data_IF_458852527568
#
_entry.id   IF_458852527568
#
_cell.length_a   1.000
_cell.length_b   1.000
_cell.length_c   1.000
_cell.angle_alpha   90.00
_cell.angle_beta   90.00
_cell.angle_gamma   90.00
#
_symmetry.space_group_name_H-M   'P 1'
#
loop_
_entity.id
_entity.type
_entity.pdbx_description
1 polymer ?
#
# COMPACT_ATOMS: atom_id res chain seq x y z
N UNK A 1 3.33 31.44 9.64
CA UNK A 1 3.60 29.90 9.85
C UNK A 1 2.39 29.01 9.54
N UNK A 2 2.75 28.50 8.15
CA UNK A 2 2.20 27.65 7.80
C UNK A 2 1.89 26.20 8.62
N UNK A 3 0.72 25.48 9.19
CA UNK A 3 0.79 24.52 10.10
C UNK A 3 0.53 23.88 8.91
N UNK A 4 1.40 22.79 8.49
CA UNK A 4 1.54 21.71 7.84
C UNK A 4 0.57 20.60 8.72
N UNK A 5 -1.15 20.22 8.50
CA UNK A 5 -1.80 19.92 7.87
C UNK A 5 -1.56 18.86 7.91
N UNK A 6 -1.28 17.53 8.94
CA UNK A 6 -1.06 16.29 8.65
C UNK A 6 -1.82 15.54 7.64
N UNK A 7 -1.40 14.79 6.59
CA UNK A 7 -2.29 14.34 5.55
C UNK A 7 -2.42 12.89 6.03
N UNK A 8 -3.81 12.62 5.74
CA UNK A 8 -4.29 11.33 5.63
C UNK A 8 -4.38 10.64 4.57
N UNK A 9 -4.51 9.30 5.00
CA UNK A 9 -5.26 8.38 3.86
C UNK A 9 -5.97 9.05 2.88
N UNK A 10 -7.24 9.85 3.05
CA UNK A 10 -8.01 10.16 2.50
C UNK A 10 -8.12 11.38 1.60
N UNK A 11 -6.68 11.89 1.58
CA UNK A 11 -5.79 13.12 1.39
C UNK A 11 -5.06 12.41 0.07
N UNK A 12 -4.86 11.10 0.55
CA UNK A 12 -3.94 10.88 -1.20
C UNK A 12 -4.97 10.41 -2.32
N UNK A 13 -4.00 11.13 -3.76
CA UNK A 13 -4.87 10.62 -4.84
C UNK A 13 -4.56 9.48 -5.17
N UNK A 14 -5.10 8.92 -6.11
CA UNK A 14 -5.34 6.90 -6.97
C UNK A 14 -3.95 7.11 -7.28
N UNK A 15 -3.08 8.21 -7.45
CA UNK A 15 -1.97 8.32 -8.70
C UNK A 15 -0.88 8.18 -7.30
N UNK A 16 -1.05 8.75 -6.22
CA UNK A 16 0.22 8.65 -4.81
C UNK A 16 -0.33 7.21 -4.64
N UNK A 17 -1.03 6.18 -4.21
CA UNK A 17 -1.49 5.16 -3.82
C UNK A 17 -0.91 4.42 -4.75
N UNK A 18 -0.86 4.25 -6.27
CA UNK A 18 -0.24 3.43 -7.06
C UNK A 18 0.55 3.75 -7.39
N UNK A 19 1.95 4.57 -6.75
CA UNK A 19 3.06 5.01 -6.98
C UNK A 19 3.72 3.85 -5.90
N UNK A 20 2.98 4.64 -4.76
CA UNK A 20 3.32 3.44 -3.56
C UNK A 20 3.19 1.70 -3.27
N UNK A 21 2.44 1.71 -4.21
CA UNK A 21 1.88 0.22 -4.45
C UNK A 21 2.73 -0.42 -5.50
N UNK A 22 3.55 0.73 -6.62
CA UNK A 22 4.58 -0.18 -7.47
C UNK A 22 5.87 0.59 -6.96
N UNK A 23 6.09 0.87 -6.05
CA UNK A 23 6.98 1.06 -5.47
C UNK A 23 7.44 -0.55 -4.32
N UNK A 24 6.71 -0.89 -3.83
CA UNK A 24 6.61 -2.54 -3.50
C UNK A 24 5.52 -3.32 -3.19
N UNK A 25 5.38 -3.34 -5.02
CA UNK A 25 5.11 -4.64 -5.65
C UNK A 25 5.65 -5.94 -5.69
N UNK A 26 6.91 -6.17 -5.38
CA UNK A 26 7.72 -6.69 -5.52
C UNK A 26 8.51 -7.25 -3.97
N UNK A 27 7.68 -6.29 -2.69
CA UNK A 27 7.99 -6.16 -1.61
C UNK A 27 7.51 -8.22 -1.30
N UNK A 28 8.05 -8.61 -0.30
CA UNK A 28 7.85 -10.10 0.12
C UNK A 28 6.64 -10.14 0.92
N UNK A 29 6.01 -11.05 0.33
CA UNK A 29 4.25 -11.28 0.53
C UNK A 29 4.53 -11.53 1.72
N UNK A 30 3.36 -11.07 2.66
CA UNK A 30 2.47 -12.26 4.30
C UNK A 30 2.51 -13.29 3.82
N UNK A 31 2.96 -14.03 5.01
CA UNK A 31 2.56 -15.70 4.91
C UNK A 31 1.18 -15.83 4.43
N UNK A 32 0.96 -17.08 3.63
CA UNK A 32 0.21 -17.55 3.11
C UNK A 32 -0.66 -16.43 1.86
N UNK A 33 0.31 -15.64 0.97
CA UNK A 33 -0.07 -14.81 0.35
C UNK A 33 0.98 -15.28 -1.06
N UNK A 34 0.67 -15.44 -1.99
CA UNK A 34 1.19 -15.22 -3.63
C UNK A 34 0.65 -14.71 -4.48
N UNK A 35 1.54 -14.10 -5.33
CA UNK A 35 1.18 -13.78 -6.81
C UNK A 35 0.99 -15.02 -7.77
N UNK A 36 0.14 -15.12 -8.62
CA UNK A 36 0.01 -16.37 -9.22
C UNK A 36 0.11 -15.68 -10.75
N UNK A 37 0.69 -14.21 -10.96
CA UNK A 37 0.74 -13.88 -12.57
C UNK A 37 0.02 -12.69 -12.92
N UNK A 38 -1.34 -13.00 -12.23
CA UNK A 38 -2.44 -11.50 -12.60
C UNK A 38 -2.97 -11.34 -11.42
N UNK A 39 -2.95 -11.97 -9.93
CA UNK A 39 -3.58 -11.34 -8.65
C UNK A 39 -2.70 -11.89 -7.79
N UNK A 40 -2.61 -11.02 -6.49
CA UNK A 40 -2.45 -11.74 -5.34
C UNK A 40 -3.34 -12.39 -4.92
N UNK A 41 -2.97 -13.63 -4.25
CA UNK A 41 -4.11 -14.73 -3.59
C UNK A 41 -3.43 -15.49 -2.42
N UNK A 42 -4.19 -15.41 -1.21
CA UNK A 42 -4.50 -15.84 -0.12
C UNK A 42 -4.49 -17.63 0.06
N UNK A 43 -3.80 -18.02 0.71
CA UNK A 43 -4.12 -19.79 0.83
C UNK A 43 -5.41 -20.13 1.22
N UNK A 44 -6.48 -18.62 2.20
CA UNK A 44 -7.66 -18.85 2.43
C UNK A 44 -8.94 -18.56 1.29
N UNK A 45 -8.22 -18.34 0.07
CA UNK A 45 -8.99 -18.10 -1.29
C UNK A 45 -9.08 -16.12 -1.05
N UNK A 46 -8.62 -15.71 -0.29
CA UNK A 46 -9.04 -14.22 -0.83
C UNK A 46 -8.24 -13.76 -2.08
N UNK A 47 -8.41 -12.86 -2.73
CA UNK A 47 -8.17 -12.11 -3.93
C UNK A 47 -8.11 -10.71 -3.96
N UNK A 48 -6.83 -10.36 -4.56
CA UNK A 48 -6.61 -8.73 -4.30
C UNK A 48 -5.77 -8.47 -5.67
N UNK A 49 -6.03 -7.07 -6.31
CA UNK A 49 -5.50 -6.70 -7.22
C UNK A 49 -3.83 -5.96 -6.96
N UNK A 50 -4.42 -6.12 -5.69
CA UNK A 50 -2.73 -4.79 -5.08
C UNK A 50 -2.23 -5.66 -4.07
N UNK A 51 -1.07 -5.67 -3.78
CA UNK A 51 -0.46 -5.69 -2.87
C UNK A 51 -0.96 -6.09 -1.29
N UNK A 52 -1.56 -7.23 -0.51
CA UNK A 52 -2.15 -7.24 0.98
C UNK A 52 -1.66 -6.45 1.77
N UNK A 53 -0.58 -5.70 1.58
CA UNK A 53 0.11 -4.88 2.83
C UNK A 53 0.32 -3.59 2.05
N UNK A 54 -0.66 -2.99 1.04
CA UNK A 54 -0.54 -2.21 0.61
C UNK A 54 -0.82 -0.73 1.95
N UNK A 55 -1.85 -0.82 2.23
CA UNK A 55 -2.18 -0.08 3.74
C UNK A 55 -1.18 -0.12 4.80
N UNK A 56 -0.59 -1.14 4.95
CA UNK A 56 0.82 -0.61 5.87
C UNK A 56 1.53 0.39 4.87
N UNK A 57 2.48 0.12 3.76
CA UNK A 57 3.10 1.24 3.06
C UNK A 57 2.10 2.19 2.73
N UNK A 58 1.30 2.51 2.93
CA UNK A 58 0.59 4.13 2.96
C UNK A 58 0.54 4.40 4.42
N UNK A 59 0.30 4.10 5.78
CA UNK A 59 0.70 4.81 6.65
C UNK A 59 1.96 4.83 7.20
N UNK A 60 2.96 4.12 6.24
CA UNK A 60 4.52 4.49 6.54
C UNK A 60 5.11 5.12 5.45
N UNK A 61 4.11 5.74 4.59
CA UNK A 61 4.76 7.25 4.05
C UNK A 61 3.79 8.43 4.49
N UNK A 62 2.79 8.41 4.57
CA UNK A 62 2.12 8.91 5.35
C UNK A 62 3.09 9.42 6.65
N UNK A 63 3.57 8.75 7.45
CA UNK A 63 4.25 8.88 8.60
C UNK A 63 5.68 9.61 8.09
N UNK A 64 6.86 9.23 7.05
CA UNK A 64 7.48 10.04 6.57
C UNK A 64 7.46 11.40 5.78
N UNK A 65 5.98 11.10 5.44
CA UNK A 65 5.59 12.80 4.67
C UNK A 65 5.29 13.64 5.95
N UNK A 66 4.59 13.12 6.91
CA UNK A 66 4.05 14.20 8.19
C UNK A 66 5.13 14.46 9.32
N UNK A 67 6.00 13.61 9.28
CA UNK A 67 7.37 13.53 10.22
C UNK A 67 8.16 15.16 10.00
#
# INVERSE_FOLDING_TARGET
PEKNVPLKRKDLTSEEIEKIHKTHHLDVLPEGWYYNGSQYVSMDGERSYKHPNLEHFIEVYLKKRNA
#
